data_IF_510223451894
#
_entry.id   IF_510223451894
#
_cell.length_a   1.000
_cell.length_b   1.000
_cell.length_c   1.000
_cell.angle_alpha   90.00
_cell.angle_beta   90.00
_cell.angle_gamma   90.00
#
_symmetry.space_group_name_H-M   'P 1'
#
loop_
_entity.id
_entity.type
_entity.pdbx_description
1 polymer ?
#
# COMPACT_ATOMS: atom_id res chain seq x y z
N UNK A 1 -4.15 -6.79 0.20
CA UNK A 1 -3.43 -7.00 1.50
C UNK A 1 -4.08 -5.34 2.43
N UNK A 2 -4.64 -5.85 3.24
CA UNK A 2 -5.11 -4.91 4.07
C UNK A 2 -4.32 -4.91 5.24
N UNK A 3 -4.07 -3.88 5.47
CA UNK A 3 -2.70 -3.46 6.41
C UNK A 3 -3.18 -2.78 7.70
N UNK A 4 -3.75 -3.52 8.52
CA UNK A 4 -4.03 -3.28 10.28
C UNK A 4 -2.85 -2.47 10.88
N UNK A 5 -2.85 -0.95 11.13
CA UNK A 5 -1.86 -0.32 11.72
C UNK A 5 -2.52 -0.02 13.33
N UNK A 6 -2.19 -0.78 13.77
CA UNK A 6 -2.65 -1.19 15.83
C UNK A 6 -0.98 0.11 16.03
N UNK A 7 -1.70 0.82 16.27
CA UNK A 7 -1.11 1.74 18.03
C UNK A 7 -1.39 2.90 18.40
N UNK A 8 -1.74 3.49 18.78
CA UNK A 8 -2.32 4.73 19.75
C UNK A 8 -2.13 4.87 21.34
N UNK A 9 -1.25 4.98 21.52
CA UNK A 9 -0.84 5.08 23.04
C UNK A 9 -1.90 5.29 24.32
N UNK A 10 -3.35 6.00 23.97
CA UNK A 10 -4.22 6.42 24.98
C UNK A 10 -5.20 5.30 24.42
N UNK A 11 -5.11 4.60 23.35
CA UNK A 11 -6.61 3.51 23.40
C UNK A 11 -6.32 2.51 23.64
N UNK A 12 -5.57 1.92 24.84
CA UNK A 12 -5.39 0.84 25.55
C UNK A 12 -6.08 0.10 26.49
N UNK A 13 -7.56 1.17 26.01
CA UNK A 13 -8.71 0.72 26.84
C UNK A 13 -9.65 -0.08 26.33
N UNK A 14 -9.23 0.34 24.45
CA UNK A 14 -10.66 -0.61 23.52
C UNK A 14 -9.90 -0.96 22.33
N UNK A 15 -9.74 -2.14 22.19
CA UNK A 15 -8.54 -2.75 21.26
C UNK A 15 -9.60 -2.39 19.50
N UNK A 16 -9.79 -0.99 19.60
CA UNK A 16 -10.93 -0.59 18.30
C UNK A 16 -9.73 0.13 16.85
N UNK A 17 -10.12 -0.22 15.80
CA UNK A 17 -9.68 -0.46 14.88
C UNK A 17 -9.58 1.51 14.01
N UNK A 18 -8.75 1.82 14.32
CA UNK A 18 -9.00 3.57 14.18
C UNK A 18 -8.64 3.45 12.38
N UNK A 19 -8.48 2.91 11.81
CA UNK A 19 -8.38 3.38 10.20
C UNK A 19 -7.71 1.77 9.08
N UNK A 20 -8.39 1.97 8.11
CA UNK A 20 -7.94 0.68 7.12
C UNK A 20 -7.69 1.49 5.97
N UNK A 21 -6.68 0.64 5.69
CA UNK A 21 -6.30 1.41 4.29
C UNK A 21 -5.62 -0.06 3.53
N UNK A 22 -5.95 0.45 2.16
CA UNK A 22 -5.20 -0.63 1.15
C UNK A 22 -4.06 -0.64 0.73
N UNK A 23 -3.02 -1.58 0.79
CA UNK A 23 -1.66 -0.74 0.15
C UNK A 23 -1.46 -0.27 -1.30
N UNK A 24 -2.21 -0.31 -1.97
CA UNK A 24 -2.45 0.24 -3.51
C UNK A 24 -2.88 1.98 -3.27
N UNK A 25 -3.38 2.21 -1.99
CA UNK A 25 -4.26 3.40 -1.81
C UNK A 25 -2.71 4.11 -0.90
N UNK A 26 -1.77 3.71 -0.58
CA UNK A 26 -0.32 4.52 0.22
C UNK A 26 0.18 4.74 -0.72
N UNK A 27 0.74 5.93 -1.20
CA UNK A 27 1.60 6.62 -2.21
C UNK A 27 3.11 6.67 -1.48
N UNK A 28 3.56 6.89 -0.02
CA UNK A 28 4.49 6.93 0.42
C UNK A 28 4.71 7.01 1.85
N UNK A 29 5.00 6.29 2.66
CA UNK A 29 5.49 6.37 4.44
C UNK A 29 7.00 7.00 4.04
N UNK A 30 7.27 7.59 5.18
CA UNK A 30 8.41 8.39 5.41
C UNK A 30 8.37 8.33 7.01
N UNK A 31 9.79 8.34 7.65
CA UNK A 31 10.03 8.96 9.00
C UNK A 31 10.50 10.56 9.08
N UNK A 32 10.21 11.50 10.24
CA UNK A 32 10.69 12.51 10.30
C UNK A 32 12.01 12.40 10.39
N UNK A 33 12.55 13.47 9.58
CA UNK A 33 14.04 13.88 9.88
C UNK A 33 15.22 14.39 11.02
N UNK A 34 14.05 15.00 11.79
CA UNK A 34 14.95 15.27 13.17
C UNK A 34 14.25 14.19 14.23
N UNK A 35 13.02 13.83 14.31
CA UNK A 35 12.30 12.68 15.48
C UNK A 35 11.75 11.64 14.72
N UNK A 36 13.04 10.65 14.75
CA UNK A 36 12.87 9.17 14.23
C UNK A 36 11.77 8.07 15.00
N UNK A 37 11.45 8.89 16.09
CA UNK A 37 9.78 8.14 16.34
C UNK A 37 8.84 8.70 16.00
N UNK A 38 8.97 9.44 15.29
CA UNK A 38 7.39 10.21 14.44
C UNK A 38 7.86 9.12 12.92
N UNK A 39 6.50 8.96 12.38
CA UNK A 39 7.01 8.49 10.91
C UNK A 39 4.65 9.22 10.18
N UNK A 40 5.25 8.67 8.86
CA UNK A 40 3.95 9.44 7.99
C UNK A 40 3.77 8.36 7.36
N UNK A 41 2.69 8.66 6.49
CA UNK A 41 1.76 7.96 5.12
C UNK A 41 1.27 8.44 4.58
N UNK A 42 0.90 8.70 3.46
CA UNK A 42 0.33 9.49 2.68
C UNK A 42 -1.05 8.90 1.94
N UNK A 43 -1.46 8.74 2.31
CA UNK A 43 -3.37 7.89 1.24
C UNK A 43 -3.85 9.04 0.40
N UNK A 44 -4.18 7.86 -0.90
CA UNK A 44 -5.18 8.63 -1.86
C UNK A 44 -6.63 8.39 -1.39
N UNK A 45 -7.47 9.25 -1.27
CA UNK A 45 -9.07 8.46 -1.19
C UNK A 45 -10.04 9.00 -2.63
N UNK A 46 -10.25 7.87 -2.94
CA UNK A 46 -10.65 7.58 -4.52
C UNK A 46 -12.15 8.03 -4.10
N UNK A 47 -12.75 8.25 -3.59
CA UNK A 47 -14.14 8.89 -3.23
C UNK A 47 -14.21 10.58 -2.97
N UNK A 48 -13.08 10.92 -2.44
CA UNK A 48 -12.76 12.71 -2.12
C UNK A 48 -12.08 13.28 -3.64
N UNK A 49 -11.01 12.51 -3.49
CA UNK A 49 -10.31 12.73 -4.42
C UNK A 49 -8.82 13.44 -3.78
N UNK A 50 -8.82 13.06 -2.39
CA UNK A 50 -7.93 14.10 -1.74
C UNK A 50 -6.93 13.31 -0.92
N UNK A 51 -5.98 13.67 -1.02
CA UNK A 51 -4.67 13.45 0.08
C UNK A 51 -5.02 13.47 1.51
N UNK A 52 -4.50 12.21 2.14
CA UNK A 52 -4.08 12.18 3.42
C UNK A 52 -3.38 12.13 4.09
N UNK A 53 -2.36 12.89 5.34
CA UNK A 53 -1.26 12.36 6.03
C UNK A 53 -1.68 12.04 7.36
N UNK A 54 -1.36 10.79 7.58
CA UNK A 54 -1.56 10.09 8.68
C UNK A 54 -0.59 10.28 8.99
N UNK A 55 -0.07 10.88 10.52
CA UNK A 55 1.26 11.41 11.34
C UNK A 55 1.23 10.31 12.32
N UNK A 56 1.71 9.12 12.81
CA UNK A 56 2.34 8.55 14.23
C UNK A 56 3.25 9.05 14.84
N UNK A 57 3.67 9.02 16.23
CA UNK A 57 4.34 8.53 17.09
C UNK A 57 4.17 7.20 17.90
N UNK A 58 5.71 6.33 18.03
CA UNK A 58 6.13 5.54 18.86
C UNK A 58 6.82 5.93 19.73
N UNK A 59 6.88 4.53 20.79
CA UNK A 59 7.03 4.69 21.92
C UNK A 59 9.57 4.76 21.53
N UNK A 60 9.73 4.12 20.42
CA UNK A 60 11.03 3.93 19.88
C UNK A 60 11.19 4.37 18.43
N UNK A 61 12.26 4.75 18.38
CA UNK A 61 13.18 4.66 16.81
C UNK A 61 12.75 3.23 15.95
N UNK A 62 12.97 2.36 16.53
CA UNK A 62 13.27 0.88 15.94
C UNK A 62 12.40 0.63 15.70
N UNK A 63 10.75 1.01 16.60
CA UNK A 63 9.51 0.71 16.32
C UNK A 63 8.98 1.46 15.14
N UNK A 64 9.34 2.30 14.84
CA UNK A 64 9.10 3.55 13.81
C UNK A 64 9.76 2.87 12.42
N UNK A 65 11.02 2.95 12.80
CA UNK A 65 11.79 1.94 11.30
C UNK A 65 11.15 0.88 10.97
N UNK A 66 10.84 -0.28 11.63
CA UNK A 66 10.13 -1.93 11.47
C UNK A 66 9.06 -1.44 10.38
N UNK A 67 7.96 -0.55 11.44
CA UNK A 67 6.73 0.04 10.56
C UNK A 67 7.56 0.07 9.45
N UNK A 68 8.11 1.21 8.69
CA UNK A 68 8.59 1.70 7.68
C UNK A 68 9.13 0.56 6.61
N UNK A 69 10.19 -0.32 6.92
CA UNK A 69 10.43 -1.07 6.58
C UNK A 69 9.46 -2.41 6.27
N UNK A 70 8.47 -2.49 6.87
CA UNK A 70 7.36 -3.55 6.52
C UNK A 70 6.70 -2.80 5.44
N UNK A 71 5.71 -1.57 6.06
CA UNK A 71 5.21 -0.82 4.36
C UNK A 71 5.98 -1.00 3.14
N UNK A 72 7.71 -0.86 3.27
CA UNK A 72 8.12 -1.14 1.91
C UNK A 72 8.23 -2.28 1.42
N UNK A 73 8.49 -3.59 2.07
CA UNK A 73 8.13 -4.81 1.91
C UNK A 73 6.56 -4.76 1.59
N UNK A 74 6.09 -4.25 1.90
CA UNK A 74 4.64 -4.52 1.49
C UNK A 74 4.39 -4.00 0.54
N UNK A 75 4.66 -3.13 -0.36
CA UNK A 75 4.76 -2.22 -1.10
C UNK A 75 5.34 -2.89 -2.67
N UNK A 76 6.73 -3.42 -2.19
CA UNK A 76 7.62 -3.96 -3.37
C UNK A 76 6.38 -5.86 -3.50
N UNK A 77 6.06 -6.43 -2.50
CA UNK A 77 5.40 -7.36 -3.13
C UNK A 77 4.20 -7.40 -3.48
N UNK A 78 3.32 -6.16 -3.50
CA UNK A 78 1.79 -5.69 -4.01
C UNK A 78 2.67 -5.34 -5.51
N UNK A 79 3.29 -4.71 -5.64
CA UNK A 79 4.04 -4.57 -7.22
C UNK A 79 4.22 -5.31 -8.07
N UNK A 80 4.92 -6.12 -7.61
CA UNK A 80 4.92 -8.16 -7.84
C UNK A 80 4.47 -8.73 -8.43
N UNK A 81 2.85 -8.21 -7.70
CA UNK A 81 1.93 -9.29 -7.82
C UNK A 81 0.86 -8.35 -8.51
N UNK A 82 1.07 -7.13 -8.87
CA UNK A 82 0.68 -6.52 -9.97
C UNK A 82 0.99 -6.38 -11.28
N UNK A 83 2.14 -6.72 -11.12
CA UNK A 83 3.00 -7.02 -12.58
C UNK A 83 2.93 -8.36 -12.92
N UNK A 84 2.80 -9.70 -11.99
CA UNK A 84 2.13 -10.88 -12.28
C UNK A 84 0.29 -10.83 -13.07
N UNK A 85 -0.15 -9.83 -12.37
CA UNK A 85 -1.67 -9.85 -12.68
C UNK A 85 -1.75 -8.68 -14.24
N UNK A 86 -0.41 -8.46 -14.77
CA UNK A 86 -0.86 -7.59 -15.91
C UNK A 86 -0.36 -8.32 -16.75
N UNK A 87 0.63 -9.13 -16.86
CA UNK A 87 0.82 -10.51 -17.69
C UNK A 87 -0.17 -11.45 -17.92
N UNK A 88 -1.11 -11.54 -17.40
CA UNK A 88 -2.33 -12.49 -17.84
C UNK A 88 -3.08 -11.60 -18.53
N UNK A 89 -3.17 -10.55 -18.68
CA UNK A 89 -4.21 -9.51 -19.55
C UNK A 89 -3.33 -9.42 -20.67
N UNK A 90 -2.73 -9.80 -20.97
CA UNK A 90 -1.51 -9.22 -22.41
C UNK A 90 -1.83 -10.97 -23.72
N UNK A 91 -2.50 -11.98 -22.96
CA UNK A 91 -2.36 -13.25 -23.59
C UNK A 91 -3.66 -13.84 -23.76
N UNK A 92 -5.22 -13.20 -23.76
CA UNK A 92 -6.20 -13.66 -23.99
C UNK A 92 -6.63 -12.92 -25.64
N UNK A 93 -6.45 -13.46 -26.81
CA UNK A 93 -7.46 -13.27 -28.00
C UNK A 93 -6.59 -12.89 -29.04
N UNK A 94 -6.38 -14.02 -30.19
CA UNK A 94 -7.48 -14.69 -30.42
C UNK A 94 -7.01 -15.62 -31.64
N UNK A 95 -7.05 -17.34 -31.00
CA UNK A 95 -7.18 -18.39 -32.13
C UNK A 95 -8.61 -18.03 -32.84
N UNK A 96 -8.21 -18.05 -34.52
CA UNK A 96 -9.47 -17.93 -35.23
C UNK A 96 -8.64 -17.86 -36.65
N UNK A 97 -9.51 -19.12 -36.94
CA UNK A 97 -9.13 -19.45 -39.03
C UNK A 97 -10.06 -18.89 -39.74
N UNK A 98 -9.57 -18.46 -40.85
CA UNK A 98 -10.25 -18.47 -41.81
C UNK A 98 -9.48 -18.52 -43.51
N UNK A 99 -9.02 -19.30 -44.42
CA UNK A 99 -9.00 -19.53 -45.61
C UNK A 99 -9.28 -18.05 -46.39
N UNK A 100 -8.62 -17.97 -47.15
CA UNK A 100 -8.91 -18.24 -48.99
C UNK A 100 -7.62 -17.17 -49.91
N UNK A 101 -7.41 -17.82 -50.85
CA UNK A 101 -6.44 -17.50 -52.09
C UNK A 101 -6.93 -15.84 -52.41
N UNK A 102 -4.97 -15.78 -53.18
CA UNK A 102 -4.88 -14.94 -53.99
C UNK A 102 -5.45 -13.69 -54.51
N UNK A 103 -4.29 -12.90 -55.05
CA UNK A 103 -3.91 -12.66 -56.29
C UNK A 103 -2.28 -12.01 -56.45
#
# INVERSE_FOLDING_TARGET
FKFKIHYLQECLIMQELICEHEIRNIHCACQDAEDLTHFAYITKDHASKSHYCHVFCVNTMDQATEVILTLGQAFEVAYQMALREGCSLTNRGTNGHTRSRSV
#
